data_IF_955363430376
#
_entry.id   IF_955363430376
#
_cell.length_a   1.000
_cell.length_b   1.000
_cell.length_c   1.000
_cell.angle_alpha   90.00
_cell.angle_beta   90.00
_cell.angle_gamma   90.00
#
_symmetry.space_group_name_H-M   'P 1'
#
loop_
_entity.id
_entity.type
_entity.pdbx_description
1 polymer ?
#
# COMPACT_ATOMS: atom_id res chain seq x y z
N UNK A 1 -2.22 -10.22 9.37
CA UNK A 1 -0.98 -9.07 9.02
C UNK A 1 -2.09 -8.04 8.67
N UNK A 2 -2.27 -6.71 9.64
CA UNK A 2 -2.50 -4.94 9.52
C UNK A 2 -2.03 -5.38 8.07
N UNK A 3 -3.76 -4.95 7.18
CA UNK A 3 -3.79 -4.49 6.04
C UNK A 3 -3.19 -3.03 5.54
N UNK A 4 -3.35 -1.90 6.91
CA UNK A 4 -3.08 -0.62 6.64
C UNK A 4 -2.18 0.09 7.68
N UNK A 5 -1.18 0.83 7.46
CA UNK A 5 -0.28 1.58 8.40
C UNK A 5 -0.44 2.96 8.18
N UNK A 6 -0.83 3.35 9.22
CA UNK A 6 -1.32 5.43 9.37
C UNK A 6 0.08 5.11 9.95
N UNK A 7 1.05 6.29 8.67
CA UNK A 7 2.14 6.39 8.81
C UNK A 7 2.05 7.99 8.77
N UNK A 8 3.03 8.68 9.72
CA UNK A 8 3.80 10.03 9.63
C UNK A 8 4.88 10.23 8.41
N UNK A 9 5.15 11.63 7.33
CA UNK A 9 6.44 11.89 7.28
C UNK A 9 6.28 12.84 8.22
N UNK A 10 7.87 12.17 8.09
CA UNK A 10 8.86 13.43 9.13
C UNK A 10 8.66 14.65 8.43
N UNK A 11 9.82 15.60 9.59
CA UNK A 11 9.72 17.51 8.73
C UNK A 11 11.13 16.89 7.20
N UNK A 12 11.46 16.10 6.91
CA UNK A 12 12.63 16.26 6.07
C UNK A 12 12.00 14.85 4.95
N UNK A 13 10.68 15.27 4.55
CA UNK A 13 10.01 13.98 3.94
C UNK A 13 10.06 12.43 3.86
N UNK A 14 10.64 11.87 5.31
CA UNK A 14 11.06 10.40 5.14
C UNK A 14 9.74 10.12 5.93
N UNK A 15 9.31 8.54 5.51
CA UNK A 15 8.33 7.48 5.97
C UNK A 15 8.92 6.65 6.94
N UNK A 16 8.46 6.33 7.87
CA UNK A 16 9.57 5.44 8.91
C UNK A 16 8.55 3.78 8.50
N UNK A 17 8.78 2.91 7.41
CA UNK A 17 8.66 1.91 7.22
C UNK A 17 8.52 0.79 8.73
N UNK A 18 7.21 0.33 8.77
CA UNK A 18 6.97 -0.60 10.26
C UNK A 18 7.95 -2.22 10.01
N UNK A 19 8.22 -2.42 11.13
CA UNK A 19 9.44 -3.24 10.83
C UNK A 19 8.79 -4.81 10.06
N UNK A 20 7.55 -5.00 9.96
CA UNK A 20 6.92 -5.96 9.24
C UNK A 20 6.71 -5.74 7.60
N UNK A 21 6.78 -4.42 7.11
CA UNK A 21 6.94 -3.73 5.95
C UNK A 21 8.29 -3.95 5.21
N UNK A 22 9.20 -3.40 6.04
CA UNK A 22 11.07 -3.94 5.95
C UNK A 22 11.32 -5.59 5.40
N UNK A 23 10.67 -6.25 6.65
CA UNK A 23 10.97 -7.80 6.51
C UNK A 23 10.38 -8.24 5.50
N UNK A 24 9.59 -7.60 5.29
CA UNK A 24 8.79 -8.73 3.55
C UNK A 24 9.34 -7.63 2.30
N UNK A 25 9.77 -6.88 2.45
CA UNK A 25 10.51 -5.62 1.08
C UNK A 25 11.58 -5.40 0.76
N UNK A 26 12.32 -6.01 2.19
CA UNK A 26 13.95 -5.70 1.99
C UNK A 26 14.40 -4.37 2.58
N UNK A 27 15.64 -3.45 2.31
CA UNK A 27 16.36 -2.33 2.71
C UNK A 27 16.14 -1.63 1.25
N UNK A 28 16.09 -2.35 0.37
CA UNK A 28 16.56 -1.64 -1.38
C UNK A 28 14.98 -1.03 -1.89
N UNK A 29 14.13 -0.40 -2.08
CA UNK A 29 13.10 -0.02 -2.99
C UNK A 29 12.70 1.13 -3.91
N UNK A 30 12.63 0.62 -4.68
CA UNK A 30 11.59 2.25 -5.37
C UNK A 30 10.28 1.96 -4.88
N UNK A 31 9.78 3.65 -5.55
CA UNK A 31 9.02 4.23 -5.21
C UNK A 31 8.24 4.73 -6.68
N UNK A 32 7.08 4.62 -6.95
CA UNK A 32 6.50 5.19 -8.37
C UNK A 32 5.31 5.64 -7.45
N UNK A 33 5.22 7.26 -8.16
CA UNK A 33 3.73 8.08 -7.33
C UNK A 33 3.22 8.00 -8.85
N UNK A 34 1.66 8.51 -8.61
CA UNK A 34 1.16 8.99 -9.21
C UNK A 34 0.37 10.62 -8.69
N UNK A 35 -0.98 11.00 -8.82
CA UNK A 35 -1.34 12.21 -8.20
C UNK A 35 -2.07 11.87 -6.80
N UNK A 36 -2.29 10.73 -6.42
CA UNK A 36 -3.52 10.14 -5.40
C UNK A 36 -2.46 8.57 -4.79
N UNK A 37 -1.95 8.27 -5.38
CA UNK A 37 -1.49 6.93 -4.53
C UNK A 37 0.25 6.82 -5.01
N UNK A 38 1.32 5.88 -4.42
CA UNK A 38 2.41 5.58 -4.26
C UNK A 38 2.53 3.94 -4.41
N UNK A 39 3.03 3.23 -5.07
CA UNK A 39 3.75 1.95 -5.21
C UNK A 39 4.95 2.20 -4.24
N UNK A 40 5.21 0.74 -3.64
CA UNK A 40 6.44 1.11 -2.78
C UNK A 40 6.41 -0.61 -3.02
N UNK A 41 7.98 -1.17 -3.34
CA UNK A 41 8.38 -2.49 -3.98
C UNK A 41 9.68 -2.66 -3.61
N UNK A 42 10.54 -4.03 -3.77
CA UNK A 42 11.88 -4.51 -3.97
C UNK A 42 12.41 -4.09 -5.15
N UNK A 43 13.70 -3.02 -5.19
CA UNK A 43 14.21 -2.48 -6.22
C UNK A 43 14.88 -3.35 -7.24
N UNK A 44 14.38 -4.72 -6.94
CA UNK A 44 15.24 -5.91 -8.13
C UNK A 44 13.67 -6.55 -8.47
N UNK A 45 12.54 -6.06 -7.90
CA UNK A 45 11.13 -7.39 -8.01
C UNK A 45 10.91 -6.69 -9.69
N UNK A 46 10.51 -8.01 -10.00
CA UNK A 46 10.18 -7.98 -11.29
C UNK A 46 9.19 -7.27 -11.85
N UNK A 47 8.49 -6.37 -12.55
CA UNK A 47 7.85 -5.71 -13.02
C UNK A 47 6.09 -6.65 -13.24
N UNK A 48 6.21 -7.72 -13.63
CA UNK A 48 4.71 -8.91 -13.64
C UNK A 48 4.39 -8.88 -11.79
N UNK A 49 5.29 -9.53 -11.13
CA UNK A 49 5.13 -9.49 -9.69
C UNK A 49 4.79 -8.45 -8.78
N UNK A 50 5.41 -6.87 -8.87
CA UNK A 50 4.60 -5.98 -8.41
C UNK A 50 3.05 -5.73 -9.10
N UNK A 51 3.24 -5.52 -10.61
CA UNK A 51 1.27 -5.62 -11.02
C UNK A 51 0.27 -6.77 -10.39
N UNK A 52 0.74 -7.54 -10.02
CA UNK A 52 0.09 -9.39 -9.90
C UNK A 52 0.09 -8.35 -7.95
N UNK A 53 0.72 -8.22 -7.24
CA UNK A 53 0.32 -7.53 -5.93
C UNK A 53 -0.72 -6.52 -5.65
N UNK A 54 -0.12 -5.36 -6.83
CA UNK A 54 -1.31 -4.36 -6.48
C UNK A 54 -2.36 -4.49 -6.93
N UNK A 55 -2.79 -5.67 -7.84
CA UNK A 55 -4.31 -5.73 -8.23
C UNK A 55 -4.68 -6.39 -6.77
N UNK A 56 -4.15 -7.15 -5.99
CA UNK A 56 -5.25 -7.51 -4.95
C UNK A 56 -5.06 -6.92 -3.76
N UNK A 57 -3.53 -5.35 -3.40
CA UNK A 57 -4.63 -4.35 -3.27
C UNK A 57 -5.82 -3.71 -3.45
N UNK A 58 -5.79 -3.37 -4.59
CA UNK A 58 -6.57 -2.52 -5.49
C UNK A 58 -8.39 -3.52 -5.11
N UNK A 59 -8.39 -5.16 -5.35
CA UNK A 59 -9.53 -5.36 -4.83
C UNK A 59 -9.81 -5.77 -3.65
N UNK A 60 -8.83 -5.64 -2.29
CA UNK A 60 -9.30 -5.45 -1.54
C UNK A 60 -9.82 -3.86 -0.64
N UNK A 61 -9.48 -2.70 -2.05
CA UNK A 61 -9.65 -1.67 -1.23
C UNK A 61 -11.00 -1.50 -2.09
N UNK A 62 -11.34 -2.07 -3.36
CA UNK A 62 -12.78 -2.16 -3.49
C UNK A 62 -13.64 -2.59 -2.97
N UNK A 63 -13.54 -3.94 -2.33
CA UNK A 63 -14.37 -4.37 -1.77
C UNK A 63 -14.50 -3.36 -0.17
N UNK A 64 -13.68 -3.01 1.01
CA UNK A 64 -14.13 -2.14 1.96
C UNK A 64 -14.48 -1.13 1.18
N UNK A 65 -14.78 -0.29 -0.23
CA UNK A 65 -15.33 0.73 -0.58
C UNK A 65 -16.77 0.06 -0.55
N UNK A 66 -16.99 -1.26 -0.84
CA UNK A 66 -18.31 -1.62 -1.38
C UNK A 66 -18.77 -1.53 0.09
N UNK A 67 -18.33 -2.32 1.15
CA UNK A 67 -18.70 -2.88 2.33
C UNK A 67 -19.47 -1.41 2.81
N UNK A 68 -18.61 0.12 3.07
CA UNK A 68 -18.82 0.98 3.33
C UNK A 68 -19.82 1.71 2.82
N UNK A 69 -20.44 1.59 1.29
CA UNK A 69 -21.84 2.16 1.13
C UNK A 69 -22.81 0.86 1.34
N UNK A 70 -22.70 0.13 1.41
CA UNK A 70 -23.52 -0.97 1.71
C UNK A 70 -24.27 -0.14 3.31
N UNK A 71 -23.22 -0.06 4.15
CA UNK A 71 -23.42 0.51 5.27
C UNK A 71 -24.42 1.35 5.94
N UNK A 72 -24.13 2.31 4.45
CA UNK A 72 -24.45 3.96 4.81
C UNK A 72 -26.12 3.66 4.21
N UNK A 73 -25.86 2.89 3.39
CA UNK A 73 -27.62 2.61 2.53
C UNK A 73 -28.52 2.07 3.91
N UNK A 74 -28.63 1.40 4.44
CA UNK A 74 -29.01 1.20 5.56
C UNK A 74 -29.63 1.17 6.91
N UNK A 75 -29.01 3.02 7.10
CA UNK A 75 -29.36 4.12 8.17
C UNK A 75 -30.09 5.05 7.34
#
# INVERSE_FOLDING_TARGET
>A
METEFKVRVGPQGHIYLPKVVREALGNELKITPDAHAAAIYPADAHPQAIIVSLQLIIQDLKLRLEAKQRAVKNE
#
